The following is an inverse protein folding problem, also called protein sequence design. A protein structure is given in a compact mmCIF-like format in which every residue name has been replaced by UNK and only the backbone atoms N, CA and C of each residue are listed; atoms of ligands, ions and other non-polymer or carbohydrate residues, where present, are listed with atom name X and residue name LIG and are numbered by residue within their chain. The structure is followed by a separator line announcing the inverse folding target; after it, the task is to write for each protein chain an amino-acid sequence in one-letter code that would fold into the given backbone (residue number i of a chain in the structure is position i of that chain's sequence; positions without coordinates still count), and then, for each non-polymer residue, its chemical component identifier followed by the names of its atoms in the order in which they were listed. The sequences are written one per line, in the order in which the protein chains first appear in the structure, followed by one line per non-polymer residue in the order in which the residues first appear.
data_IF_687149188461
#
_entry.id   IF_687149188461
#
_cell.length_a   1.000
_cell.length_b   1.000
_cell.length_c   1.000
_cell.angle_alpha   90.00
_cell.angle_beta   90.00
_cell.angle_gamma   90.00
#
_symmetry.space_group_name_H-M   'P 1'
#
loop_
_entity.id
_entity.type
_entity.pdbx_description
1 polymer ?
#
# COMPACT_ATOMS: atom_id res chain seq x y z
N UNK A 1 -2.22 -17.15 8.64
CA UNK A 1 -0.92 -17.59 8.40
C UNK A 1 0.66 -17.60 9.32
N UNK A 2 1.48 -18.44 9.47
CA UNK A 2 2.59 -18.04 10.21
C UNK A 2 3.44 -18.19 8.84
N UNK A 3 3.71 -16.76 8.02
CA UNK A 3 4.41 -17.17 7.38
C UNK A 3 5.96 -16.82 7.32
N UNK A 4 6.93 -17.30 6.62
CA UNK A 4 8.37 -16.89 6.84
C UNK A 4 8.43 -15.76 6.38
N UNK A 5 9.26 -14.75 6.69
CA UNK A 5 9.21 -13.33 6.79
C UNK A 5 9.76 -12.69 5.34
N UNK A 6 10.19 -13.04 4.76
CA UNK A 6 10.92 -13.26 3.78
C UNK A 6 9.59 -12.98 2.51
N UNK A 7 8.81 -13.71 2.62
CA UNK A 7 7.36 -14.07 1.77
C UNK A 7 6.31 -13.46 2.00
N UNK A 8 5.97 -12.46 3.39
CA UNK A 8 5.18 -11.73 3.72
C UNK A 8 4.63 -10.57 2.81
N UNK A 9 5.59 -9.81 2.21
CA UNK A 9 4.99 -8.85 1.22
C UNK A 9 4.60 -9.77 0.38
N UNK A 10 5.39 -10.07 -0.95
CA UNK A 10 5.27 -11.05 -1.93
C UNK A 10 3.94 -11.67 -1.84
N UNK A 11 3.84 -12.72 -0.63
CA UNK A 11 2.42 -13.24 -0.79
C UNK A 11 0.73 -12.31 -0.74
N UNK A 12 1.24 -11.21 0.05
CA UNK A 12 0.13 -10.15 0.25
C UNK A 12 -0.22 -9.40 -1.16
N UNK A 13 0.62 -9.64 -1.92
CA UNK A 13 1.05 -8.66 -3.25
C UNK A 13 -0.21 -9.74 -4.00
N UNK A 14 0.64 -10.99 -3.79
CA UNK A 14 -0.63 -12.44 -4.76
C UNK A 14 -1.66 -12.06 -4.30
N UNK A 15 -2.55 -11.61 -2.82
CA UNK A 15 -3.42 -11.67 -2.41
C UNK A 15 -4.58 -10.78 -3.14
N UNK A 16 -4.11 -9.57 -3.16
CA UNK A 16 -4.25 -8.21 -3.45
C UNK A 16 -4.90 -8.17 -5.01
N UNK A 17 -3.62 -8.99 -5.89
CA UNK A 17 -3.47 -9.04 -7.21
C UNK A 17 -4.62 -10.38 -7.51
N UNK A 18 -5.05 -11.40 -6.89
CA UNK A 18 -5.76 -12.41 -7.25
C UNK A 18 -7.07 -12.29 -7.34
N UNK A 19 -7.68 -11.17 -6.89
CA UNK A 19 -9.00 -10.73 -6.55
C UNK A 19 -9.86 -11.43 -5.82
N UNK A 20 -9.13 -12.73 -5.28
CA UNK A 20 -10.60 -13.44 -4.18
C UNK A 20 -9.70 -12.91 -2.64
N UNK A 21 -10.53 -11.80 -2.43
CA UNK A 21 -9.78 -11.03 -1.13
C UNK A 21 -10.50 -12.18 0.16
N UNK A 22 -9.94 -12.99 1.02
CA UNK A 22 -10.80 -13.29 2.25
C UNK A 22 -11.39 -12.35 3.28
N UNK A 23 -12.58 -12.76 3.42
CA UNK A 23 -13.04 -11.58 4.66
C UNK A 23 -12.24 -11.23 5.95
N UNK A 24 -11.32 -12.24 6.33
CA UNK A 24 -10.74 -12.12 7.25
C UNK A 24 -9.25 -12.31 7.08
N UNK A 25 -8.01 -11.81 7.48
CA UNK A 25 -6.57 -12.52 7.21
C UNK A 25 -5.96 -12.14 8.89
N UNK A 26 -5.46 -13.06 9.14
CA UNK A 26 -4.32 -13.15 10.65
C UNK A 26 -3.27 -13.49 10.52
N UNK A 27 -2.71 -12.95 10.26
CA UNK A 27 -1.31 -13.05 9.73
C UNK A 27 -0.02 -12.75 10.83
N UNK A 28 0.59 -13.80 11.41
CA UNK A 28 1.83 -13.63 11.95
C UNK A 28 3.31 -13.20 11.52
N UNK A 29 3.50 -11.64 11.73
CA UNK A 29 4.26 -10.97 10.98
C UNK A 29 5.39 -10.66 11.80
N UNK A 30 6.83 -10.14 11.36
CA UNK A 30 7.60 -9.07 12.14
C UNK A 30 6.76 -7.59 12.16
N UNK A 31 7.72 -7.25 13.54
CA UNK A 31 6.40 -6.09 13.77
C UNK A 31 6.29 -4.77 12.63
N UNK A 32 7.75 -4.76 12.84
CA UNK A 32 8.17 -3.81 11.33
C UNK A 32 7.25 -4.25 9.96
N UNK A 33 7.09 -5.07 9.67
CA UNK A 33 6.53 -5.68 8.24
C UNK A 33 4.92 -5.11 9.01
N UNK A 34 4.13 -5.64 10.04
CA UNK A 34 3.06 -4.94 10.07
C UNK A 34 2.67 -3.69 10.56
N UNK A 35 3.65 -3.11 10.90
CA UNK A 35 3.43 -1.60 10.64
C UNK A 35 3.35 -0.47 9.52
N UNK A 36 4.51 -2.03 8.61
CA UNK A 36 4.40 -1.08 7.26
C UNK A 36 3.11 -1.50 6.18
N UNK A 37 2.84 -2.69 6.73
CA UNK A 37 1.37 -2.87 6.03
C UNK A 37 0.35 -2.28 6.37
N UNK A 38 0.35 -1.46 7.71
CA UNK A 38 -0.82 -0.47 8.41
C UNK A 38 -0.62 0.64 8.49
N UNK A 39 0.07 1.15 7.88
CA UNK A 39 0.73 2.45 7.92
C UNK A 39 -0.24 3.42 7.14
N UNK A 40 -0.22 4.39 7.75
CA UNK A 40 -1.08 5.75 7.37
C UNK A 40 -0.49 6.57 6.66
N UNK A 41 -1.15 7.44 5.41
CA UNK A 41 -0.65 8.44 4.69
C UNK A 41 0.42 9.57 5.63
N UNK A 42 1.74 9.72 5.25
CA UNK A 42 2.49 11.05 6.26
C UNK A 42 3.45 10.16 7.31
N UNK A 43 3.82 9.07 7.16
CA UNK A 43 4.04 8.30 7.97
C UNK A 43 5.25 7.79 7.06
N UNK A 44 6.55 7.52 8.31
CA UNK A 44 7.77 6.99 7.86
C UNK A 44 7.43 5.43 6.64
N UNK A 45 6.43 4.82 7.34
CA UNK A 45 6.25 3.82 6.84
C UNK A 45 5.48 3.31 5.80
N UNK A 46 4.33 4.48 6.07
CA UNK A 46 3.39 4.57 4.39
C UNK A 46 4.19 3.75 3.11
N UNK A 47 3.41 3.24 2.41
CA UNK A 47 4.15 2.97 1.19
C UNK A 47 2.86 2.01 -0.26
N UNK A 48 3.50 2.04 -0.93
CA UNK A 48 2.19 1.18 -1.88
C UNK A 48 1.50 0.25 -1.67
N UNK A 49 2.11 -1.11 -0.50
CA UNK A 49 1.70 -2.12 -0.19
C UNK A 49 0.47 -1.43 0.64
N UNK A 50 0.62 -0.41 1.50
CA UNK A 50 -0.23 0.58 2.52
C UNK A 50 -1.26 0.90 2.30
N UNK A 51 -0.98 1.51 0.25
CA UNK A 51 -1.86 2.11 -0.22
C UNK A 51 -2.97 0.81 -0.86
N UNK A 52 -2.62 0.03 -1.27
CA UNK A 52 -3.34 -0.74 -2.30
C UNK A 52 -4.38 -1.87 -0.66
N UNK A 53 -3.44 -2.02 0.30
CA UNK A 53 -4.07 -3.06 1.46
C UNK A 53 -4.79 -1.96 1.92
N UNK A 54 -5.13 -0.99 2.43
CA UNK A 54 -6.15 0.03 3.29
C UNK A 54 -7.59 0.02 2.08
N UNK A 55 -7.23 0.19 0.97
CA UNK A 55 -8.66 -0.04 -0.02
C UNK A 55 -9.19 -1.57 0.10
N UNK A 56 -8.40 -2.20 0.38
CA UNK A 56 -9.55 -3.59 0.43
C UNK A 56 -9.27 -4.11 1.62
N UNK A 57 -8.76 -3.26 2.85
CA UNK A 57 -9.21 -3.92 4.36
C UNK A 57 -8.70 -2.69 5.24
N UNK A 58 -9.44 -3.20 6.67
CA UNK A 58 -9.45 -2.79 7.46
C UNK A 58 -8.11 -3.28 8.51
N UNK A 59 -7.31 -2.79 9.34
CA UNK A 59 -7.29 -3.30 10.52
C UNK A 59 -8.26 -3.22 11.65
N UNK A 60 -8.22 -4.44 11.85
CA UNK A 60 -8.56 -5.08 13.35
C UNK A 60 -7.64 -5.03 14.90
N UNK A 61 -8.23 -4.77 16.08
CA UNK A 61 -7.44 -5.19 16.85
C UNK A 61 -6.53 -6.62 16.64
N UNK A 62 -4.86 -6.05 16.69
CA UNK A 62 -4.14 -6.90 16.34
C UNK A 62 -3.07 -7.30 17.88
N UNK A 63 -2.36 -8.19 18.40
CA UNK A 63 -1.44 -8.50 19.45
C UNK A 63 -0.11 -8.49 19.12
N UNK A 64 0.89 -8.09 20.13
CA UNK A 64 2.37 -7.96 19.93
C UNK A 64 2.89 -9.39 20.51
N UNK A 65 3.64 -9.86 19.72
CA UNK A 65 4.42 -11.02 19.83
C UNK A 65 5.40 -11.07 20.62
N UNK A 66 6.14 -10.33 21.91
CA UNK A 66 7.53 -11.31 22.21
C UNK A 66 8.23 -11.90 21.75
N UNK A 67 9.78 -12.13 21.49
CA UNK A 67 10.51 -12.66 20.64
C UNK A 67 10.86 -13.34 21.33
N UNK A 68 10.63 -13.53 22.88
CA UNK A 68 10.79 -14.72 23.43
C UNK A 68 9.86 -16.41 23.74
N UNK A 69 9.09 -15.28 22.82
CA UNK A 69 7.33 -16.47 22.47
C UNK A 69 8.22 -17.60 21.78
N UNK A 70 8.94 -17.27 20.78
CA UNK A 70 9.75 -18.60 19.93
C UNK A 70 10.78 -19.26 20.43
N UNK A 71 10.97 -20.39 20.00
CA UNK A 71 12.37 -21.13 19.71
C UNK A 71 13.04 -21.36 18.63
N UNK A 72 13.92 -21.39 17.81
CA UNK A 72 14.88 -20.38 18.53
C UNK A 72 14.57 -18.98 18.66
N UNK A 73 14.71 -18.15 19.53
CA UNK A 73 14.26 -16.99 19.56
C UNK A 73 14.51 -15.68 18.40
N UNK A 74 13.68 -15.33 17.59
CA UNK A 74 14.05 -14.39 16.45
C UNK A 74 14.84 -12.81 17.22
N UNK A 75 15.42 -11.79 16.26
CA UNK A 75 16.28 -11.05 17.02
C UNK A 75 15.17 -9.73 16.97
N UNK A 76 14.00 -9.80 16.80
CA UNK A 76 12.79 -8.92 16.50
C UNK A 76 11.38 -9.20 17.32
N UNK A 77 10.62 -8.91 17.24
CA UNK A 77 9.52 -8.81 18.47
C UNK A 77 8.33 -9.01 16.81
N UNK A 78 7.86 -10.08 16.91
CA UNK A 78 6.18 -10.36 16.12
C UNK A 78 5.42 -9.59 16.92
N UNK A 79 4.04 -9.58 15.10
CA UNK A 79 3.14 -8.95 15.14
C UNK A 79 2.08 -9.83 14.95
N UNK A 80 0.61 -10.10 15.50
CA UNK A 80 -0.45 -11.11 14.85
C UNK A 80 -1.42 -9.86 14.87
N UNK A 81 -0.86 -9.54 12.95
CA UNK A 81 -2.25 -8.33 12.39
C UNK A 81 -2.90 -9.45 12.31
N UNK A 82 -4.21 -8.62 12.25
CA UNK A 82 -5.38 -8.86 11.86
C UNK A 82 -6.12 -8.28 11.27
N UNK A 83 -6.96 -8.33 9.85
CA UNK A 83 -7.40 -7.19 8.74
C UNK A 83 -8.60 -7.67 8.59
N UNK A 84 -9.55 -7.01 8.31
CA UNK A 84 -10.87 -7.34 7.50
C UNK A 84 -11.19 -6.72 6.75
N UNK A 85 -11.65 -7.62 5.62
CA UNK A 85 -12.09 -7.18 3.92
C UNK A 85 -13.14 -6.02 4.93
N UNK A 86 -13.13 -4.86 3.57
CA UNK A 86 -13.78 -4.19 3.51
C UNK A 86 -15.29 -4.41 3.53
N UNK A 87 -16.49 -4.06 3.75
CA UNK A 87 -17.39 -4.07 3.07
C UNK A 87 -17.68 -3.73 1.47
N UNK A 88 -17.17 -2.67 0.86
CA UNK A 88 -17.00 -2.53 -0.31
C UNK A 88 -15.02 -2.33 -0.64
N UNK A 89 -14.72 -3.38 -1.02
CA UNK A 89 -13.36 -3.51 -0.77
C UNK A 89 -13.03 -3.57 -2.63
N UNK A 90 -11.72 -2.16 -2.53
CA UNK A 90 -11.61 -1.96 -4.01
C UNK A 90 -10.26 -2.31 -4.30
N UNK A 91 -10.10 -3.01 -5.49
CA UNK A 91 -9.13 -3.89 -5.98
C UNK A 91 -8.57 -2.88 -7.39
N UNK A 92 -7.37 -2.45 -6.55
CA UNK A 92 -6.77 -1.11 -7.92
C UNK A 92 -6.55 -2.46 -8.89
N UNK A 93 -6.61 -1.51 -10.51
CA UNK A 93 -6.62 -2.47 -11.24
C UNK A 93 -4.77 -2.48 -11.68
N UNK A 94 -4.28 -2.97 -12.95
CA UNK A 94 -3.38 -3.52 -13.06
C UNK A 94 -2.05 -2.53 -13.12
N UNK A 95 -2.95 -1.39 -14.08
CA UNK A 95 -2.06 0.03 -14.07
C UNK A 95 -1.71 0.81 -13.30
N UNK A 96 -3.11 0.64 -12.13
CA UNK A 96 -2.75 1.54 -10.80
C UNK A 96 -1.50 1.05 -9.96
N UNK A 97 -2.13 -0.15 -9.46
CA UNK A 97 -1.03 -0.72 -8.97
C UNK A 97 0.57 -0.44 -9.22
N UNK A 98 0.88 -0.83 -10.56
CA UNK A 98 2.30 -0.45 -11.26
C UNK A 98 2.88 0.88 -11.01
N UNK A 99 1.99 2.25 -11.12
CA UNK A 99 2.14 3.16 -11.20
C UNK A 99 2.27 3.49 -9.69
N UNK A 100 1.76 3.24 -8.61
CA UNK A 100 2.10 3.60 -7.28
C UNK A 100 3.52 3.14 -7.08
N UNK A 101 3.45 1.64 -7.49
CA UNK A 101 4.92 1.32 -7.23
C UNK A 101 5.94 2.28 -7.73
N UNK A 102 5.84 2.21 -8.78
CA UNK A 102 6.74 3.21 -9.67
C UNK A 102 6.97 4.76 -8.93
N UNK A 103 5.76 5.32 -8.45
CA UNK A 103 5.89 6.84 -7.69
C UNK A 103 7.02 5.80 -6.36
N UNK A 104 6.50 5.40 -5.67
CA UNK A 104 7.09 4.62 -4.56
C UNK A 104 8.50 4.26 -4.31
N UNK A 105 9.19 3.96 -5.33
CA UNK A 105 10.03 3.64 -5.91
C UNK A 105 11.26 5.55 -5.57
N UNK A 106 10.82 6.23 -5.76
CA UNK A 106 10.76 8.08 -5.83
C UNK A 106 10.33 8.21 -4.78
N UNK A 107 10.10 7.69 -3.89
CA UNK A 107 9.18 7.98 -2.37
C UNK A 107 9.60 9.77 -1.68
N UNK A 108 10.88 9.56 -2.03
CA UNK A 108 11.81 11.05 -1.19
C UNK A 108 11.06 12.72 -2.66
N UNK A 109 11.28 12.19 -3.43
CA UNK A 109 11.17 13.21 -4.88
C UNK A 109 9.07 13.69 -4.56
N UNK A 110 9.15 14.57 -5.30
CA UNK A 110 8.25 15.29 -6.00
C UNK A 110 7.33 14.60 -6.40
N UNK A 111 5.89 14.31 -6.83
CA UNK A 111 5.07 13.71 -7.30
C UNK A 111 5.61 14.19 -9.15
N UNK A 112 5.50 15.29 -9.31
CA UNK A 112 5.57 15.71 -10.40
C UNK A 112 6.80 15.72 -11.37
N UNK A 113 8.01 15.67 -10.20
CA UNK A 113 9.58 15.43 -10.60
C UNK A 113 9.54 14.08 -11.45
N UNK A 114 8.80 13.20 -11.03
CA UNK A 114 9.04 11.62 -11.18
C UNK A 114 8.20 11.01 -12.42
N UNK A 115 7.15 12.00 -12.87
CA UNK A 115 6.26 11.39 -13.70
C UNK A 115 6.66 11.05 -15.03
N UNK A 116 7.16 11.25 -15.86
CA UNK A 116 8.12 10.97 -17.14
C UNK A 116 8.56 9.19 -16.86
N UNK A 117 8.98 9.31 -15.29
CA UNK A 117 9.53 8.22 -15.28
C UNK A 117 8.64 7.03 -15.24
N UNK A 118 7.74 7.44 -13.80
CA UNK A 118 5.98 6.57 -13.73
C UNK A 118 5.77 6.40 -14.59
N UNK A 119 5.57 7.08 -15.83
CA UNK A 119 4.39 7.28 -16.94
C UNK A 119 5.43 6.00 -17.98
N UNK A 120 6.48 6.52 -18.13
CA UNK A 120 6.86 4.78 -19.55
C UNK A 120 7.04 3.87 -18.43
N UNK A 121 7.41 3.41 -17.09
CA UNK A 121 7.25 2.53 -16.30
C UNK A 121 6.13 1.63 -15.96
N UNK A 122 5.21 2.42 -16.29
CA UNK A 122 3.72 2.13 -15.66
C UNK A 122 2.64 1.44 -16.81
N UNK A 123 3.20 1.85 -18.29
CA UNK A 123 2.59 1.58 -19.01
C UNK A 123 1.24 2.88 -19.04
N UNK A 124 1.04 3.78 -18.34
CA UNK A 124 0.07 4.94 -18.48
C UNK A 124 0.39 6.39 -18.90
N UNK A 125 -0.50 6.78 -19.62
CA UNK A 125 0.10 7.84 -20.48
C UNK A 125 0.21 9.21 -19.54
N UNK A 126 1.10 10.16 -19.85
CA UNK A 126 1.66 11.52 -18.97
C UNK A 126 0.19 12.24 -18.81
N UNK A 127 -0.95 12.33 -20.22
CA UNK A 127 -2.12 12.98 -19.47
C UNK A 127 -3.02 12.83 -18.62
N UNK A 128 -2.83 11.36 -18.17
CA UNK A 128 -4.07 11.12 -17.69
C UNK A 128 -3.32 10.91 -15.66
N UNK A 129 -2.07 11.44 -16.09
CA UNK A 129 -1.22 10.89 -14.53
C UNK A 129 -1.19 12.67 -14.31
N UNK A 130 -1.14 13.45 -15.43
CA UNK A 130 -1.14 15.42 -14.95
C UNK A 130 -2.71 15.39 -14.26
N UNK A 131 -3.19 15.20 -15.18
CA UNK A 131 -4.60 15.31 -14.77
C UNK A 131 -5.47 14.56 -13.21
N UNK A 132 -4.85 13.46 -12.88
CA UNK A 132 -4.35 13.44 -11.42
C UNK A 132 -4.19 14.26 -10.46
N UNK A 133 -2.69 14.69 -11.06
CA UNK A 133 -1.97 15.51 -10.22
C UNK A 133 -2.50 17.09 -9.98
N UNK A 134 -3.04 17.54 -10.97
CA UNK A 134 -3.95 18.65 -10.78
C UNK A 134 -5.27 18.24 -9.96
N UNK A 135 -5.73 17.09 -9.87
CA UNK A 135 -6.94 17.13 -8.58
C UNK A 135 -6.60 17.07 -7.27
N UNK A 136 -5.39 16.68 -7.12
CA UNK A 136 -4.46 16.33 -5.69
C UNK A 136 -5.13 17.46 -4.94
N UNK A 137 -5.12 18.73 -4.92
CA UNK A 137 -5.64 19.78 -4.03
C UNK A 137 -7.08 19.56 -3.75
N UNK A 138 -8.22 18.97 -4.49
CA UNK A 138 -9.64 18.66 -4.04
C UNK A 138 -9.53 17.38 -2.67
N UNK A 139 -8.04 16.75 -2.70
CA UNK A 139 -8.10 15.95 -1.06
C UNK A 139 -7.22 16.50 -0.10
N UNK A 140 -7.14 17.90 -0.37
CA UNK A 140 -6.08 18.62 0.48
C UNK A 140 -4.83 18.72 0.42
N UNK A 141 -4.49 17.49 -0.85
CA UNK A 141 -2.48 17.49 -0.93
C UNK A 141 -1.97 18.87 -1.87
N UNK A 142 -1.23 18.92 -1.62
CA UNK A 142 -0.35 20.20 -2.79
C UNK A 142 -0.06 19.59 -4.25
N UNK A 143 0.52 19.96 -5.05
CA UNK A 143 0.48 18.62 -5.91
C UNK A 143 2.35 19.14 -6.27
N UNK A 144 3.09 19.84 -5.21
CA UNK A 144 4.34 19.58 -4.88
C UNK A 144 4.51 18.56 -3.69
N UNK A 145 3.47 17.86 -3.68
CA UNK A 145 3.55 16.50 -2.22
C UNK A 145 4.31 15.37 -2.86
N UNK A 146 4.76 14.75 -2.32
CA UNK A 146 5.92 13.47 -2.10
C UNK A 146 4.63 12.53 -2.43
N UNK A 147 4.91 11.15 -2.98
CA UNK A 147 4.15 9.96 -2.84
C UNK A 147 3.57 9.82 -1.30
N UNK A 148 4.28 9.85 -0.38
CA UNK A 148 3.83 9.69 1.00
C UNK A 148 3.06 9.95 1.59
N UNK A 149 2.81 11.60 1.53
CA UNK A 149 2.14 12.41 1.55
C UNK A 149 0.69 12.17 1.15
N UNK A 150 0.42 11.38 -0.09
CA UNK A 150 -1.10 11.12 -0.77
C UNK A 150 -2.52 10.43 0.17
N UNK A 151 -2.97 10.98 0.39
CA UNK A 151 -4.05 10.06 1.19
C UNK A 151 -4.83 8.75 0.37
N UNK A 152 -5.46 8.55 1.13
CA UNK A 152 -5.52 7.02 0.30
C UNK A 152 -6.79 7.25 -0.87
N UNK A 153 -7.83 8.20 -0.65
CA UNK A 153 -8.87 8.43 -1.62
C UNK A 153 -8.48 9.20 -2.67
N UNK A 154 -6.94 9.96 -2.29
CA UNK A 154 -6.84 10.50 -3.60
C UNK A 154 -5.68 9.39 -4.83
N UNK A 155 -5.78 8.35 -3.85
CA UNK A 155 -5.44 7.39 -4.78
C UNK A 155 -6.39 6.10 -5.40
N UNK A 156 -7.26 5.83 -4.75
CA UNK A 156 -8.88 5.54 -5.13
C UNK A 156 -9.15 6.30 -6.21
N UNK A 157 -8.91 7.61 -6.50
CA UNK A 157 -9.43 8.80 -7.72
C UNK A 157 -8.62 8.19 -8.66
N UNK A 158 -7.05 7.74 -8.66
CA UNK A 158 -6.40 7.24 -9.81
C UNK A 158 -6.73 6.00 -10.14
N UNK A 159 -7.10 5.09 -9.47
CA UNK A 159 -7.43 4.00 -9.97
C UNK A 159 -8.56 4.18 -10.46
N UNK A 160 -9.32 4.98 -10.14
CA UNK A 160 -10.86 4.79 -11.07
C UNK A 160 -10.75 5.80 -12.65
N UNK A 161 -9.58 6.51 -12.55
CA UNK A 161 -9.33 7.33 -14.01
C UNK A 161 -8.41 6.38 -14.94
N UNK A 162 -8.37 5.06 -14.29
CA UNK A 162 -7.02 4.15 -14.97
C UNK A 162 -7.56 2.41 -15.09
N UNK A 163 -9.29 2.16 -14.85
CA UNK A 163 -9.61 1.33 -15.25
C UNK A 163 -10.43 1.28 -16.37
N UNK A 164 -10.28 2.05 -17.04
CA UNK A 164 -11.07 2.38 -18.54
C UNK A 164 -9.90 1.47 -19.49
#
# INVERSE_FOLDING_TARGET
ANLPYAISTPWMDAVLESGNLPETLVLMLQKEAADRFTAAAGTKNYGALSVILEAAYERAPGHKVPAQCFFPPPKVDSYLLHLRRRAEPVIFCRAARKLIRELFIYRRKQLGSTLKKASAASDVSAEKISAWLDALPQFGVDALARPECVPAAAWLALNDRLRD
#
